data_IF_918419403457
#
_entry.id   IF_918419403457
#
_cell.length_a   1.000
_cell.length_b   1.000
_cell.length_c   1.000
_cell.angle_alpha   90.00
_cell.angle_beta   90.00
_cell.angle_gamma   90.00
#
_symmetry.space_group_name_H-M   'P 1'
#
loop_
_entity.id
_entity.type
_entity.pdbx_description
1 polymer ?
#
# COMPACT_ATOMS: atom_id res chain seq x y z
N UNK A 1 7.03 2.83 -6.25
CA UNK A 1 7.76 2.64 -7.25
C UNK A 1 7.91 3.33 -8.68
N UNK A 2 6.54 3.64 -9.22
CA UNK A 2 6.31 4.35 -10.72
C UNK A 2 7.84 5.93 -10.24
N UNK A 3 6.95 6.54 -8.88
CA UNK A 3 7.46 7.53 -9.15
C UNK A 3 9.08 7.75 -8.56
N UNK A 4 9.39 6.52 -7.89
CA UNK A 4 10.37 6.54 -6.47
C UNK A 4 10.88 6.54 -5.05
N UNK A 5 10.87 6.04 -4.67
CA UNK A 5 10.70 5.59 -3.33
C UNK A 5 11.46 7.01 -2.17
N UNK A 6 13.06 7.15 -3.08
CA UNK A 6 13.97 8.25 -2.47
C UNK A 6 13.00 9.85 -2.85
N UNK A 7 12.15 9.32 -3.81
CA UNK A 7 11.52 10.96 -4.11
C UNK A 7 10.41 11.04 -2.67
N UNK A 8 9.69 10.03 -2.51
CA UNK A 8 8.44 10.24 -1.53
C UNK A 8 9.33 10.50 -0.32
N UNK A 9 10.54 9.95 -0.24
CA UNK A 9 11.37 10.14 1.28
C UNK A 9 12.28 11.64 1.20
N UNK A 10 12.19 12.23 0.33
CA UNK A 10 12.92 13.39 -0.08
C UNK A 10 11.48 14.63 0.36
N UNK A 11 10.20 14.11 -0.29
CA UNK A 11 8.97 15.25 -0.20
C UNK A 11 8.68 15.18 1.75
N UNK A 12 8.61 13.46 2.06
CA UNK A 12 8.18 13.24 3.09
C UNK A 12 8.91 14.23 4.50
N UNK A 13 10.33 14.57 4.18
CA UNK A 13 11.41 15.18 4.71
C UNK A 13 11.33 16.64 4.70
N UNK A 14 11.33 16.91 4.02
CA UNK A 14 10.45 18.54 3.24
C UNK A 14 9.80 19.03 4.13
N UNK A 15 8.52 17.97 4.54
CA UNK A 15 7.51 18.55 5.23
C UNK A 15 7.55 18.40 6.87
N UNK A 16 8.61 17.49 7.25
CA UNK A 16 8.76 17.25 8.37
C UNK A 16 9.90 18.58 8.71
N UNK A 17 10.53 18.81 7.93
CA UNK A 17 11.63 20.10 8.44
C UNK A 17 10.91 21.61 8.30
N UNK A 18 9.94 21.64 7.35
CA UNK A 18 9.38 22.83 6.88
C UNK A 18 8.01 23.16 7.56
N UNK A 19 7.31 22.23 8.25
CA UNK A 19 6.07 22.27 8.56
C UNK A 19 5.84 21.84 10.16
N UNK A 20 6.71 22.63 11.00
CA UNK A 20 6.83 21.73 12.22
C UNK A 20 5.28 21.87 13.21
N UNK A 21 4.56 22.70 12.76
CA UNK A 21 3.67 23.54 13.37
C UNK A 21 2.07 22.71 12.70
N UNK A 22 2.18 22.26 11.82
CA UNK A 22 1.39 21.38 10.81
C UNK A 22 0.37 20.56 11.85
N UNK A 23 -0.73 20.69 12.01
CA UNK A 23 -1.57 19.48 13.04
C UNK A 23 -1.47 18.71 12.53
N UNK A 24 -1.15 18.38 11.03
CA UNK A 24 -0.58 16.31 10.66
C UNK A 24 0.49 16.44 10.99
N UNK A 25 1.26 17.41 11.31
CA UNK A 25 2.80 16.70 11.36
C UNK A 25 3.39 15.22 11.79
N UNK A 26 2.58 14.78 13.24
CA UNK A 26 2.82 13.46 13.27
C UNK A 26 2.74 12.50 12.56
N UNK A 27 1.59 12.98 11.30
CA UNK A 27 1.47 11.56 10.90
C UNK A 27 2.75 11.39 9.63
N UNK A 28 2.62 12.41 8.84
CA UNK A 28 3.90 12.83 7.64
C UNK A 28 5.05 12.35 8.22
N UNK A 29 5.16 11.14 9.04
CA UNK A 29 6.65 10.78 9.51
C UNK A 29 7.04 9.47 8.45
N UNK A 30 7.99 8.96 7.72
CA UNK A 30 8.56 8.40 7.24
C UNK A 30 8.59 6.59 7.93
N UNK A 31 7.39 5.94 7.68
CA UNK A 31 8.23 4.47 8.01
C UNK A 31 9.20 3.86 8.32
N UNK A 32 9.29 2.94 9.01
CA UNK A 32 10.99 2.05 9.05
C UNK A 32 10.80 1.36 8.08
N UNK A 33 10.16 0.86 7.38
CA UNK A 33 10.49 0.09 6.47
C UNK A 33 10.69 0.57 5.37
N UNK A 34 10.37 1.89 4.59
CA UNK A 34 10.10 2.65 4.16
C UNK A 34 12.00 3.47 3.65
N UNK A 35 12.40 3.70 4.99
CA UNK A 35 13.38 4.39 4.90
C UNK A 35 14.68 2.67 4.68
N UNK A 36 14.31 1.55 5.17
CA UNK A 36 14.69 0.33 4.92
C UNK A 36 15.24 0.18 3.42
N UNK A 37 14.32 0.14 2.70
CA UNK A 37 13.98 0.19 1.35
C UNK A 37 14.62 1.53 0.49
N UNK A 38 14.61 2.77 1.08
CA UNK A 38 15.62 3.65 0.20
C UNK A 38 16.78 3.32 0.84
N UNK A 39 17.84 2.86 1.83
CA UNK A 39 19.24 2.78 2.30
C UNK A 39 19.54 1.71 1.47
N UNK A 40 18.88 0.38 1.23
CA UNK A 40 19.15 -0.51 0.72
C UNK A 40 19.33 -0.39 -1.08
N UNK A 41 18.44 0.96 -1.82
CA UNK A 41 18.93 1.25 -2.95
C UNK A 41 17.57 0.70 -3.77
N UNK A 42 16.27 0.12 -2.99
CA UNK A 42 14.91 -0.35 -3.67
C UNK A 42 14.06 0.77 -3.98
N UNK A 43 14.79 1.56 -4.82
CA UNK A 43 14.18 3.18 -5.32
C UNK A 43 12.65 2.87 -5.93
N UNK A 44 12.77 1.46 -6.44
CA UNK A 44 11.20 1.37 -7.11
C UNK A 44 11.40 1.14 -8.20
N UNK A 45 10.52 1.34 -9.71
CA UNK A 45 10.66 0.77 -11.08
C UNK A 45 11.96 1.62 -11.17
N UNK A 46 12.72 2.18 -11.40
CA UNK A 46 13.74 2.39 -11.46
C UNK A 46 15.04 1.76 -11.52
N UNK A 47 15.16 1.18 -10.38
CA UNK A 47 16.31 0.09 -9.56
C UNK A 47 15.47 -1.25 -9.84
N UNK A 48 14.47 -1.86 -10.50
CA UNK A 48 14.19 -2.21 -10.62
C UNK A 48 13.30 -3.38 -8.94
N UNK A 49 13.51 -2.78 -8.29
CA UNK A 49 12.93 -3.19 -6.75
C UNK A 49 12.39 -2.07 -6.24
N UNK A 50 11.39 -2.08 -5.51
CA UNK A 50 10.81 -0.89 -4.17
C UNK A 50 9.46 -1.99 -3.34
N UNK A 51 8.57 -1.65 -3.53
CA UNK A 51 7.39 -2.35 -2.76
C UNK A 51 7.04 -3.59 -3.53
N UNK A 52 7.61 -3.52 -4.91
CA UNK A 52 7.29 -4.59 -5.48
C UNK A 52 8.54 -4.99 -6.32
N UNK A 53 9.37 -6.29 -6.28
CA UNK A 53 10.48 -6.68 -7.31
C UNK A 53 10.44 -7.52 -8.38
N UNK A 54 10.80 -7.26 -9.59
CA UNK A 54 10.08 -7.94 -10.84
C UNK A 54 11.45 -9.05 -11.50
N UNK A 55 11.40 -10.07 -10.74
CA UNK A 55 12.54 -11.35 -10.69
C UNK A 55 11.89 -12.19 -12.36
N UNK A 56 12.45 -11.75 -13.28
CA UNK A 56 11.98 -12.32 -14.51
C UNK A 56 10.82 -11.65 -14.97
N UNK A 57 9.68 -12.82 -15.07
CA UNK A 57 8.10 -12.22 -15.66
C UNK A 57 7.47 -12.53 -14.27
N UNK A 58 7.95 -12.94 -12.86
CA UNK A 58 6.99 -12.77 -12.04
C UNK A 58 7.50 -11.69 -11.11
N UNK A 59 6.08 -11.43 -10.59
CA UNK A 59 6.05 -9.96 -9.69
C UNK A 59 6.06 -10.43 -8.23
N UNK A 60 6.83 -9.89 -7.27
CA UNK A 60 6.99 -10.32 -5.80
C UNK A 60 6.78 -8.98 -5.10
N UNK A 61 5.72 -9.02 -3.86
CA UNK A 61 5.52 -8.18 -2.72
C UNK A 61 6.31 -8.22 -1.93
N UNK A 62 6.59 -6.87 -1.29
CA UNK A 62 7.39 -6.61 -0.47
C UNK A 62 6.39 -6.92 1.02
N UNK A 63 6.39 -7.91 1.96
CA UNK A 63 6.18 -8.87 3.17
C UNK A 63 6.88 -7.70 4.16
N UNK A 64 6.23 -6.67 5.10
CA UNK A 64 6.41 -5.58 6.29
C UNK A 64 6.77 -6.57 7.40
N UNK A 65 6.11 -8.33 7.29
CA UNK A 65 6.52 -8.14 8.82
C UNK A 65 7.41 -9.14 8.62
N UNK A 66 7.65 -9.97 7.36
CA UNK A 66 9.42 -10.59 7.38
C UNK A 66 10.43 -9.46 6.88
N UNK A 67 10.05 -8.75 5.90
CA UNK A 67 10.80 -7.86 5.34
C UNK A 67 11.38 -7.92 4.13
N UNK A 68 10.83 -9.55 3.78
CA UNK A 68 11.51 -10.38 2.34
C UNK A 68 10.18 -10.22 1.26
N UNK A 69 10.38 -10.83 -0.04
CA UNK A 69 9.50 -10.81 -0.68
C UNK A 69 8.78 -12.08 -0.72
N UNK A 70 7.40 -11.70 -1.35
CA UNK A 70 6.42 -12.85 -1.63
C UNK A 70 6.02 -13.07 -2.70
N UNK A 71 5.57 -13.78 -3.54
CA UNK A 71 4.42 -13.61 -4.60
C UNK A 71 3.62 -12.51 -4.89
N UNK A 72 3.36 -11.54 -5.53
CA UNK A 72 2.30 -11.06 -5.56
C UNK A 72 0.86 -11.15 -5.78
N UNK A 73 0.71 -12.46 -6.28
CA UNK A 73 -0.70 -12.93 -6.50
C UNK A 73 -1.10 -13.35 -5.21
N UNK A 74 -1.94 -12.58 -4.71
CA UNK A 74 -3.12 -12.73 -3.52
C UNK A 74 -4.63 -13.11 -4.13
N UNK A 75 -5.32 -13.40 -4.62
CA UNK A 75 -6.58 -13.76 -5.02
C UNK A 75 -7.50 -12.91 -3.78
N UNK A 76 -8.44 -11.78 -3.80
CA UNK A 76 -9.42 -11.15 -3.19
C UNK A 76 -10.30 -12.24 -2.04
N UNK A 77 -10.31 -12.20 -1.34
CA UNK A 77 -11.12 -12.58 -0.34
C UNK A 77 -12.24 -13.05 -0.64
N UNK A 78 -13.04 -14.32 -0.28
CA UNK A 78 -14.28 -14.54 -0.82
C UNK A 78 -15.42 -13.81 -0.54
N UNK A 79 -15.31 -12.91 0.40
CA UNK A 79 -16.12 -11.68 0.92
C UNK A 79 -16.38 -11.01 -0.12
N UNK A 80 -15.14 -10.04 -0.69
CA UNK A 80 -15.00 -8.99 -1.74
C UNK A 80 -15.04 -9.41 -3.14
N UNK A 81 -14.93 -11.01 -3.19
CA UNK A 81 -15.35 -11.72 -4.69
C UNK A 81 -16.93 -11.42 -4.56
N UNK A 82 -17.45 -12.11 -3.47
CA UNK A 82 -19.19 -11.96 -3.46
C UNK A 82 -19.52 -10.91 -3.47
N UNK A 83 -19.08 -9.30 -2.73
CA UNK A 83 -19.65 -8.49 -3.06
C UNK A 83 -19.20 -7.51 -4.41
N UNK A 84 -18.22 -8.06 -4.80
CA UNK A 84 -17.70 -7.73 -6.59
C UNK A 84 -19.08 -8.06 -7.50
N UNK A 85 -19.76 -9.52 -7.42
CA UNK A 85 -20.33 -9.96 -7.70
C UNK A 85 -22.14 -9.38 -7.79
N UNK A 86 -21.98 -8.39 -6.83
CA UNK A 86 -23.72 -7.99 -6.72
C UNK A 86 -23.83 -7.00 -8.03
N UNK A 87 -24.84 -7.05 -8.72
CA UNK A 87 -25.35 -6.77 -10.14
C UNK A 87 -25.30 -4.63 -9.72
N UNK A 88 -26.03 -4.41 -8.45
CA UNK A 88 -26.16 -3.26 -8.10
C UNK A 88 -25.48 -2.74 -6.94
N UNK A 89 -24.66 -1.23 -7.20
CA UNK A 89 -23.81 -0.39 -6.10
C UNK A 89 -24.30 -0.58 -4.60
N UNK A 90 -25.83 -0.37 -4.49
CA UNK A 90 -26.37 -0.89 -3.00
C UNK A 90 -25.77 -2.04 -2.39
N UNK A 91 -26.52 -3.20 -2.76
CA UNK A 91 -26.17 -4.21 -2.73
C UNK A 91 -24.63 -4.26 -2.64
N UNK A 92 -23.63 -3.87 -3.24
CA UNK A 92 -22.44 -4.22 -3.41
C UNK A 92 -22.11 -3.85 -1.64
N UNK A 93 -21.89 -2.24 -1.50
CA UNK A 93 -22.18 -1.16 -0.94
C UNK A 93 -22.59 -2.26 0.70
N UNK A 94 -23.96 -2.47 0.70
CA UNK A 94 -24.29 -3.19 1.95
C UNK A 94 -23.33 -4.50 2.39
N UNK A 95 -22.94 -5.41 1.32
CA UNK A 95 -22.95 -6.68 1.14
C UNK A 95 -21.03 -6.70 1.91
N UNK A 96 -20.08 -5.20 1.39
CA UNK A 96 -19.04 -5.20 2.05
C UNK A 96 -19.32 -4.47 2.95
N UNK A 97 -19.91 -3.47 3.27
CA UNK A 97 -20.70 -2.99 4.92
C UNK A 97 -20.56 -4.00 5.93
N UNK A 98 -21.36 -4.95 5.62
CA UNK A 98 -21.62 -6.42 6.55
C UNK A 98 -20.91 -7.37 7.09
N UNK A 99 -19.56 -7.35 6.17
CA UNK A 99 -18.61 -8.28 6.63
C UNK A 99 -17.59 -7.43 7.69
N UNK A 100 -17.13 -8.96 8.07
CA UNK A 100 -16.16 -8.83 8.84
C UNK A 100 -14.47 -8.94 8.05
N UNK A 101 -15.15 -9.14 6.95
CA UNK A 101 -13.62 -9.39 6.51
C UNK A 101 -12.73 -8.60 6.21
N UNK A 102 -11.28 -7.96 6.87
CA UNK A 102 -10.38 -6.96 6.58
C UNK A 102 -10.45 -6.46 5.44
N UNK A 103 -10.36 -7.00 4.18
CA UNK A 103 -10.27 -6.51 2.34
C UNK A 103 -11.85 -5.78 2.10
N UNK A 104 -12.89 -6.65 2.64
CA UNK A 104 -13.84 -5.57 2.38
C UNK A 104 -14.42 -4.57 3.29
N UNK A 105 -13.89 -4.48 4.52
CA UNK A 105 -13.56 -2.95 5.58
C UNK A 105 -13.18 -2.12 4.78
N UNK A 106 -11.69 -2.35 4.68
CA UNK A 106 -11.17 -1.70 3.71
C UNK A 106 -11.50 -1.28 2.69
N UNK A 107 -12.35 -1.90 1.55
CA UNK A 107 -12.99 -1.77 0.44
C UNK A 107 -14.19 -0.84 0.89
N UNK A 108 -15.05 -0.79 1.80
CA UNK A 108 -16.11 0.17 2.64
C UNK A 108 -15.65 1.22 2.87
N UNK A 109 -14.16 1.31 3.26
CA UNK A 109 -13.74 2.53 4.16
C UNK A 109 -13.64 3.64 2.47
N UNK A 110 -12.86 3.21 1.38
CA UNK A 110 -12.42 3.87 0.63
C UNK A 110 -13.94 4.52 -0.39
N UNK A 111 -15.10 3.83 -0.12
CA UNK A 111 -16.20 4.42 -0.40
C UNK A 111 -16.78 5.11 0.11
N UNK A 112 -16.60 5.34 1.35
CA UNK A 112 -17.28 6.28 2.68
C UNK A 112 -16.58 7.43 2.60
#
# INVERSE_FOLDING_TARGET
>A
DVVGLDTMGHVIRTMDEQLPNDPWHQFFQKPSWLAKLIEAGSLGQKTGKGFYEKRGKEIFVLDLESGDYRPSGKEPSAAVEGALRQKTWGERLAKLRGSDDAQAQFMWSCFR
#
